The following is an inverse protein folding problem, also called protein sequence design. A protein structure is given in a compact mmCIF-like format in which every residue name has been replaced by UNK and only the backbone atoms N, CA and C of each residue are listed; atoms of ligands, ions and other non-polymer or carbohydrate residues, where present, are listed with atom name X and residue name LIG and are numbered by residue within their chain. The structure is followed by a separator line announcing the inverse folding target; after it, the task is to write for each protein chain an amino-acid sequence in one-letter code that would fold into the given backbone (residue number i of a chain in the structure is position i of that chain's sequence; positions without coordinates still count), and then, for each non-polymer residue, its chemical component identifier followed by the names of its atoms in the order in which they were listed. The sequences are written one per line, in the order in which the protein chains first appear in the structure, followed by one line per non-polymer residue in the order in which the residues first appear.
data_IF_960328109989
#
_entry.id   IF_960328109989
#
_cell.length_a   1.000
_cell.length_b   1.000
_cell.length_c   1.000
_cell.angle_alpha   90.00
_cell.angle_beta   90.00
_cell.angle_gamma   90.00
#
_symmetry.space_group_name_H-M   'P 1'
#
loop_
_entity.id
_entity.type
_entity.pdbx_description
1 polymer ?
#
# COMPACT_ATOMS: atom_id res chain seq x y z
N UNK A 1 14.99 -41.35 -3.37
CA UNK A 1 13.34 -40.63 -2.78
C UNK A 1 13.04 -39.65 -3.70
N UNK A 2 12.36 -39.20 -4.39
CA UNK A 2 12.26 -37.92 -4.71
C UNK A 2 11.60 -36.91 -3.84
N UNK A 3 12.53 -35.42 -3.87
CA UNK A 3 11.77 -34.19 -2.85
C UNK A 3 10.36 -33.66 -3.18
N UNK A 4 9.87 -34.29 -2.55
CA UNK A 4 8.45 -33.45 -2.45
C UNK A 4 8.41 -32.19 -2.44
N UNK A 5 8.62 -31.25 -3.76
CA UNK A 5 8.50 -29.58 -3.77
C UNK A 5 6.93 -29.90 -3.48
N UNK A 6 6.76 -28.91 -2.30
CA UNK A 6 5.39 -28.87 -1.72
C UNK A 6 5.24 -27.18 -2.72
N UNK A 7 4.39 -27.49 -4.21
CA UNK A 7 3.71 -26.68 -4.47
C UNK A 7 3.06 -25.54 -3.77
N UNK A 8 3.21 -24.30 -4.01
CA UNK A 8 2.08 -23.80 -3.13
C UNK A 8 0.83 -24.27 -2.91
N UNK A 9 0.43 -24.70 -1.56
CA UNK A 9 -0.67 -25.42 -1.48
C UNK A 9 -1.74 -24.77 -2.01
N UNK A 10 -2.11 -24.97 -3.11
CA UNK A 10 -3.55 -24.55 -3.73
C UNK A 10 -4.40 -24.29 -2.68
N UNK A 11 -5.42 -23.18 -2.29
CA UNK A 11 -6.20 -22.47 -1.20
C UNK A 11 -7.39 -23.80 -1.11
N UNK A 12 -7.12 -24.26 -0.16
CA UNK A 12 -8.63 -25.37 0.00
C UNK A 12 -10.06 -24.67 0.39
N UNK A 13 -11.06 -25.85 0.31
CA UNK A 13 -12.34 -24.56 0.36
C UNK A 13 -12.08 -24.26 1.87
N UNK A 14 -11.68 -24.85 2.72
CA UNK A 14 -11.61 -24.37 4.45
C UNK A 14 -11.44 -22.63 4.33
N UNK A 15 -10.34 -22.76 3.68
CA UNK A 15 -9.35 -21.39 3.83
C UNK A 15 -10.47 -20.44 2.64
N UNK A 16 -11.00 -20.51 1.78
CA UNK A 16 -12.19 -19.49 1.16
C UNK A 16 -13.04 -19.59 1.58
N UNK A 17 -14.02 -20.17 2.85
CA UNK A 17 -14.89 -20.36 3.78
C UNK A 17 -14.75 -19.00 4.55
N UNK A 18 -13.33 -19.52 5.12
CA UNK A 18 -12.53 -18.80 6.04
C UNK A 18 -12.82 -17.02 5.71
N UNK A 19 -12.17 -16.82 4.47
CA UNK A 19 -11.78 -15.94 3.60
C UNK A 19 -13.12 -14.89 3.49
N UNK A 20 -14.25 -15.69 3.23
CA UNK A 20 -15.56 -15.04 3.48
C UNK A 20 -16.61 -14.73 4.30
N UNK A 21 -15.98 -15.43 5.79
CA UNK A 21 -16.65 -15.10 6.97
C UNK A 21 -16.01 -13.26 7.40
N UNK A 22 -14.37 -13.41 7.06
CA UNK A 22 -13.52 -12.32 7.02
C UNK A 22 -13.98 -11.42 6.71
N UNK A 23 -14.18 -11.52 5.04
CA UNK A 23 -14.98 -10.60 4.36
C UNK A 23 -16.59 -9.58 4.46
N UNK A 24 -17.03 -10.56 5.16
CA UNK A 24 -18.42 -10.53 5.78
C UNK A 24 -18.35 -10.03 7.23
N UNK A 25 -17.82 -10.06 7.81
CA UNK A 25 -17.04 -9.69 8.84
C UNK A 25 -16.74 -7.88 9.12
N UNK A 26 -15.54 -7.56 8.27
CA UNK A 26 -15.44 -6.45 7.74
C UNK A 26 -16.52 -5.84 6.99
N UNK A 27 -17.09 -6.10 6.21
CA UNK A 27 -18.37 -5.39 5.95
C UNK A 27 -19.43 -5.38 6.02
N UNK A 28 -19.61 -5.51 7.49
CA UNK A 28 -20.82 -5.72 8.23
C UNK A 28 -21.88 -4.80 8.52
N UNK A 29 -20.93 -3.49 8.73
CA UNK A 29 -21.45 -2.21 8.80
C UNK A 29 -21.82 -0.97 7.52
N UNK A 30 -21.21 -2.17 6.17
CA UNK A 30 -21.92 -2.29 5.07
C UNK A 30 -21.67 -2.89 4.13
N UNK A 31 -23.06 -3.35 4.30
CA UNK A 31 -23.82 -4.30 3.59
C UNK A 31 -23.44 -4.46 1.92
N UNK A 32 -23.68 -3.06 1.33
CA UNK A 32 -23.57 -2.54 -0.19
C UNK A 32 -22.30 -3.12 -0.44
N UNK A 33 -21.00 -3.13 0.48
CA UNK A 33 -19.73 -3.44 -0.31
C UNK A 33 -19.57 -4.88 -0.56
N UNK A 34 -20.51 -5.68 0.93
CA UNK A 34 -20.36 -7.27 0.49
C UNK A 34 -20.62 -7.81 -0.65
N UNK A 35 -22.55 -7.02 -0.88
CA UNK A 35 -23.01 -6.94 -1.74
C UNK A 35 -22.28 -7.13 -3.45
N UNK A 36 -21.53 -5.91 -3.54
CA UNK A 36 -20.56 -5.97 -5.03
C UNK A 36 -19.68 -6.84 -4.91
N UNK A 37 -19.17 -7.22 -3.68
CA UNK A 37 -17.95 -8.16 -3.63
C UNK A 37 -18.46 -9.52 -4.50
N UNK A 38 -19.82 -9.94 -3.78
CA UNK A 38 -20.25 -11.19 -4.27
C UNK A 38 -20.61 -10.87 -6.40
N UNK A 39 -21.24 -9.97 -6.39
CA UNK A 39 -21.74 -9.85 -8.04
C UNK A 39 -20.38 -10.19 -8.48
N UNK A 40 -18.75 -9.15 -7.99
CA UNK A 40 -18.13 -9.82 -8.88
C UNK A 40 -17.28 -10.94 -9.27
N UNK A 41 -17.36 -11.95 -7.93
CA UNK A 41 -17.35 -13.26 -7.85
C UNK A 41 -18.39 -14.13 -8.68
N UNK A 42 -19.49 -13.64 -9.03
CA UNK A 42 -20.83 -14.46 -9.76
C UNK A 42 -20.51 -14.06 -11.02
N UNK A 43 -19.64 -12.47 -11.56
CA UNK A 43 -19.41 -12.19 -13.12
C UNK A 43 -18.53 -13.48 -13.43
N UNK A 44 -17.14 -13.70 -12.30
CA UNK A 44 -16.49 -14.11 -12.80
C UNK A 44 -16.85 -15.82 -13.31
N UNK A 45 -17.79 -16.46 -12.29
CA UNK A 45 -18.60 -17.79 -12.44
C UNK A 45 -19.03 -17.70 -14.32
N UNK A 46 -19.56 -16.68 -14.21
CA UNK A 46 -20.30 -16.38 -15.34
C UNK A 46 -20.00 -15.90 -16.76
N UNK A 47 -18.65 -15.68 -16.67
CA UNK A 47 -18.13 -15.35 -17.33
C UNK A 47 -18.02 -13.74 -18.11
N UNK A 48 -18.84 -13.44 -17.36
CA UNK A 48 -19.63 -11.77 -17.58
C UNK A 48 -18.77 -10.56 -17.41
N UNK A 49 -17.62 -10.81 -16.65
CA UNK A 49 -16.44 -10.05 -15.97
C UNK A 49 -15.04 -10.60 -16.28
N UNK A 50 -14.30 -10.20 -16.91
CA UNK A 50 -12.72 -10.09 -17.13
C UNK A 50 -11.80 -10.00 -15.65
N UNK A 51 -10.91 -10.97 -15.62
CA UNK A 51 -10.72 -11.00 -14.43
C UNK A 51 -9.61 -10.16 -14.08
N UNK A 52 -8.90 -9.21 -14.85
CA UNK A 52 -8.30 -7.47 -14.99
C UNK A 52 -9.39 -6.91 -14.14
N UNK A 53 -10.95 -6.96 -14.86
CA UNK A 53 -11.68 -5.99 -14.64
C UNK A 53 -12.23 -6.25 -13.14
N UNK A 54 -12.34 -7.68 -12.56
CA UNK A 54 -12.53 -8.05 -10.71
C UNK A 54 -11.51 -7.70 -10.68
N UNK A 55 -10.30 -7.92 -10.50
CA UNK A 55 -9.37 -7.33 -10.28
C UNK A 55 -9.66 -5.96 -9.29
N UNK A 56 -9.16 -5.34 -10.68
CA UNK A 56 -9.69 -3.35 -10.32
C UNK A 56 -10.42 -3.12 -9.22
N UNK A 57 -11.83 -4.09 -9.44
CA UNK A 57 -12.61 -3.38 -8.63
C UNK A 57 -12.94 -4.52 -7.34
N UNK A 58 -11.99 -5.26 -6.81
CA UNK A 58 -11.83 -5.90 -5.51
C UNK A 58 -11.05 -4.65 -5.07
N UNK A 59 -9.38 -4.36 -5.69
CA UNK A 59 -8.61 -3.34 -5.29
C UNK A 59 -9.68 -1.62 -4.96
N UNK A 60 -10.38 -1.34 -5.53
CA UNK A 60 -10.94 -0.25 -4.87
C UNK A 60 -12.19 -0.64 -4.14
N UNK A 61 -12.99 -1.82 -3.79
CA UNK A 61 -13.55 -2.02 -2.55
C UNK A 61 -13.20 -2.37 -1.44
N UNK A 62 -11.91 -2.80 -1.53
CA UNK A 62 -11.36 -2.96 0.04
C UNK A 62 -9.88 -2.39 0.02
N UNK A 63 -10.23 -1.04 -0.88
CA UNK A 63 -8.64 -0.37 -0.28
C UNK A 63 -8.26 0.20 0.80
N UNK A 64 -8.75 0.12 1.98
CA UNK A 64 -8.68 0.52 3.27
C UNK A 64 -8.84 -1.14 4.22
N UNK A 65 -8.68 -2.60 3.62
CA UNK A 65 -8.19 -3.85 4.16
C UNK A 65 -7.41 -4.38 3.23
N UNK A 66 -6.55 -3.90 3.34
CA UNK A 66 -4.80 -4.63 2.87
C UNK A 66 -5.31 -5.79 3.03
N UNK A 67 -5.36 -6.64 4.10
CA UNK A 67 -5.03 -7.86 4.56
C UNK A 67 -6.47 -8.29 4.12
N UNK A 68 -7.46 -8.39 3.41
CA UNK A 68 -8.58 -8.72 2.58
C UNK A 68 -7.89 -9.02 0.93
N UNK A 69 -7.37 -8.04 0.67
CA UNK A 69 -6.76 -8.34 -0.55
C UNK A 69 -5.63 -8.83 -0.84
N UNK A 70 -4.47 -8.85 0.32
CA UNK A 70 -3.90 -10.30 -0.11
C UNK A 70 -4.56 -11.57 0.65
N UNK A 71 -5.55 -11.84 1.06
CA UNK A 71 -5.87 -12.84 1.29
C UNK A 71 -6.79 -13.03 -0.13
N UNK A 72 -7.36 -12.32 -0.80
CA UNK A 72 -7.86 -11.91 -2.21
C UNK A 72 -7.17 -13.09 -3.36
N UNK A 73 -6.07 -12.20 -3.22
CA UNK A 73 -4.31 -12.89 -3.85
C UNK A 73 -3.67 -14.34 -3.64
N UNK A 74 -4.47 -14.69 -2.88
CA UNK A 74 -3.93 -16.49 -2.39
C UNK A 74 -5.07 -17.69 -3.42
N UNK A 75 -5.98 -16.89 -3.36
CA UNK A 75 -7.36 -17.03 -4.78
C UNK A 75 -7.04 -17.63 -6.07
N UNK A 76 -5.79 -16.68 -6.35
CA UNK A 76 -5.82 -16.23 -7.52
C UNK A 76 -4.19 -17.00 -8.19
N UNK A 77 -4.28 -18.08 -9.39
CA UNK A 77 -3.15 -18.37 -9.94
C UNK A 77 -1.99 -17.29 -9.86
N UNK A 78 -0.70 -17.73 -9.73
CA UNK A 78 0.13 -16.54 -10.07
C UNK A 78 0.36 -16.26 -11.36
N UNK A 79 -0.16 -16.28 -12.43
CA UNK A 79 -0.53 -15.77 -13.41
C UNK A 79 -1.31 -14.68 -13.54
N UNK A 80 -2.37 -14.61 -12.24
CA UNK A 80 -3.55 -13.43 -12.26
C UNK A 80 -3.02 -12.77 -10.55
N UNK A 81 -2.15 -12.91 -10.28
CA UNK A 81 -1.83 -12.21 -9.02
C UNK A 81 -1.07 -11.00 -9.12
N UNK A 82 -1.88 -10.40 -10.34
CA UNK A 82 -1.70 -8.75 -11.05
C UNK A 82 -2.02 -7.42 -9.86
N UNK A 83 -2.12 -8.01 -8.42
CA UNK A 83 -3.20 -6.89 -7.83
C UNK A 83 -1.47 -6.47 -6.75
N UNK A 84 -0.87 -5.63 -7.59
CA UNK A 84 0.20 -5.05 -7.05
C UNK A 84 -0.76 -3.42 -6.04
N UNK A 85 -1.04 -3.58 -5.19
CA UNK A 85 -1.96 -2.78 -4.44
C UNK A 85 -1.35 -1.42 -5.03
N UNK A 86 -3.09 -0.37 -5.83
CA UNK A 86 -2.87 0.23 -6.78
C UNK A 86 -2.74 1.83 -5.45
N UNK A 87 -2.95 1.55 -4.26
CA UNK A 87 -2.99 2.33 -3.10
C UNK A 87 -1.74 2.72 -2.40
N UNK A 88 -1.01 2.08 -2.64
CA UNK A 88 0.68 2.18 -2.54
C UNK A 88 1.05 2.64 -3.86
N UNK A 89 0.60 2.59 -4.95
CA UNK A 89 1.13 2.99 -6.05
C UNK A 89 1.09 4.51 -6.23
N UNK A 90 0.23 5.36 -5.45
CA UNK A 90 -0.04 6.31 -5.76
C UNK A 90 0.67 7.16 -4.46
N UNK A 91 0.80 6.79 -3.16
CA UNK A 91 1.49 7.16 -2.32
C UNK A 91 2.63 7.01 -2.91
N UNK A 92 3.24 5.74 -3.02
CA UNK A 92 4.76 5.72 -4.09
C UNK A 92 5.18 6.46 -4.97
N UNK A 93 3.93 6.82 -6.10
CA UNK A 93 4.31 7.73 -6.78
C UNK A 93 4.69 9.23 -6.23
N UNK A 94 3.80 9.41 -5.39
CA UNK A 94 3.78 11.44 -5.02
C UNK A 94 5.29 11.14 -3.79
N UNK A 95 5.28 10.22 -3.10
CA UNK A 95 6.75 9.77 -2.18
C UNK A 95 8.04 9.79 -3.31
N UNK A 96 8.17 8.93 -4.75
CA UNK A 96 9.36 8.58 -5.12
C UNK A 96 9.42 10.21 -6.41
N UNK A 97 8.22 10.85 -6.49
CA UNK A 97 8.42 12.39 -7.01
C UNK A 97 9.20 13.39 -6.04
N UNK A 98 8.28 13.20 -4.79
CA UNK A 98 9.54 14.08 -3.52
C UNK A 98 10.75 13.68 -3.45
N UNK A 99 10.96 12.56 -3.44
CA UNK A 99 12.02 11.96 -3.46
C UNK A 99 13.11 12.31 -4.20
N UNK A 100 12.47 12.61 -5.84
CA UNK A 100 13.30 12.70 -6.88
C UNK A 100 13.72 14.37 -6.79
N UNK A 101 12.72 14.77 -6.66
CA UNK A 101 12.89 16.07 -6.58
C UNK A 101 13.76 16.42 -5.81
N UNK A 102 13.68 15.80 -4.16
CA UNK A 102 14.50 16.15 -2.76
C UNK A 102 16.14 15.67 -3.48
N UNK A 103 16.36 14.52 -4.15
CA UNK A 103 17.30 14.23 -5.06
C UNK A 103 18.11 14.95 -5.67
N UNK A 104 17.11 15.54 -6.21
CA UNK A 104 17.65 16.53 -7.28
C UNK A 104 18.09 17.85 -7.12
N UNK A 105 17.32 18.47 -6.60
CA UNK A 105 18.10 19.54 -5.77
C UNK A 105 19.56 19.12 -4.94
N UNK A 106 18.87 18.42 -3.96
CA UNK A 106 20.29 18.37 -3.26
C UNK A 106 21.67 17.64 -4.20
N UNK A 107 21.20 17.07 -5.50
CA UNK A 107 22.63 16.57 -6.18
C UNK A 107 23.59 16.80 -5.83
N UNK A 108 23.97 18.25 -5.98
CA UNK A 108 25.44 19.08 -6.30
C UNK A 108 25.52 19.88 -4.91
N UNK A 109 24.88 19.73 -4.01
CA UNK A 109 25.73 20.75 -2.87
C UNK A 109 25.43 20.10 -1.70
N UNK A 110 23.84 19.26 -1.34
CA UNK A 110 24.06 18.63 0.53
C UNK A 110 23.57 17.02 0.29
N UNK A 111 24.67 16.15 0.44
CA UNK A 111 24.18 15.70 0.68
C UNK A 111 23.68 14.54 2.06
N UNK A 112 23.92 15.99 2.81
CA UNK A 112 23.74 16.08 4.02
C UNK A 112 22.36 16.04 4.47
N UNK A 113 21.19 17.04 3.93
CA UNK A 113 19.79 16.98 3.97
C UNK A 113 19.23 16.36 3.62
N UNK A 114 19.41 15.26 2.82
CA UNK A 114 19.04 14.02 2.05
C UNK A 114 19.24 12.78 3.59
N UNK A 115 20.29 12.21 3.94
CA UNK A 115 20.89 12.41 5.44
C UNK A 115 20.16 12.23 6.57
N UNK A 116 19.65 13.60 6.91
CA UNK A 116 19.11 14.04 8.00
C UNK A 116 17.56 13.87 7.86
N UNK A 117 17.26 14.03 6.88
CA UNK A 117 15.76 13.59 6.50
C UNK A 117 15.45 11.72 6.85
N UNK A 118 16.52 11.55 6.29
CA UNK A 118 16.39 9.72 5.95
C UNK A 118 16.62 9.42 7.78
N UNK A 119 17.30 9.82 8.64
CA UNK A 119 17.54 9.54 9.64
C UNK A 119 16.03 10.22 10.39
N UNK A 120 15.47 11.18 9.90
CA UNK A 120 14.15 11.40 10.96
C UNK A 120 12.98 10.44 10.26
N UNK A 121 13.21 9.85 9.28
CA UNK A 121 12.02 8.85 9.02
C UNK A 121 12.22 8.00 9.30
N UNK A 122 13.58 7.67 9.51
CA UNK A 122 13.85 6.42 10.51
C UNK A 122 13.48 6.26 11.75
N UNK A 123 14.17 7.31 12.64
CA UNK A 123 13.71 7.26 14.09
C UNK A 123 12.20 7.62 14.27
N UNK A 124 11.20 8.45 13.23
CA UNK A 124 9.78 8.09 13.27
C UNK A 124 9.22 6.76 13.51
N UNK A 125 9.63 5.64 11.82
CA UNK A 125 9.50 4.69 12.28
C UNK A 125 9.53 3.38 12.74
N UNK A 126 10.93 4.34 14.12
CA UNK A 126 11.24 2.98 15.56
C UNK A 126 10.58 3.81 16.46
N UNK A 127 9.51 4.38 16.03
CA UNK A 127 8.72 5.33 17.30
C UNK A 127 9.04 6.27 18.48
N UNK A 128 10.48 6.47 18.33
CA UNK A 128 11.32 7.57 18.63
C UNK A 128 10.63 8.40 18.37
N UNK A 129 9.97 9.20 17.76
CA UNK A 129 9.94 10.68 17.18
C UNK A 129 7.85 10.44 17.05
N UNK A 130 7.43 11.35 17.57
CA UNK A 130 6.14 11.61 17.46
C UNK A 130 5.52 12.25 15.99
N UNK A 131 4.61 12.25 15.64
CA UNK A 131 4.57 12.69 14.42
C UNK A 131 4.58 14.21 13.89
N UNK A 132 4.02 14.85 15.16
CA UNK A 132 4.33 16.80 14.93
C UNK A 132 6.11 16.72 15.06
N UNK A 133 6.56 15.84 16.02
CA UNK A 133 8.07 16.38 16.07
C UNK A 133 9.02 15.48 14.59
N UNK A 134 8.31 14.66 14.10
CA UNK A 134 8.45 14.47 13.17
C UNK A 134 8.48 15.42 11.90
N UNK A 135 7.38 15.83 11.69
CA UNK A 135 7.01 17.06 10.65
C UNK A 135 7.95 18.44 11.12
N UNK A 136 8.22 19.31 12.53
CA UNK A 136 9.17 19.90 12.41
C UNK A 136 10.56 19.91 12.40
N UNK A 137 11.23 18.82 12.90
CA UNK A 137 12.43 18.31 12.30
C UNK A 137 12.50 18.76 11.08
N UNK A 138 11.58 18.07 9.93
CA UNK A 138 11.50 17.65 8.85
C UNK A 138 11.50 18.91 7.88
N UNK A 139 10.67 20.06 8.85
CA UNK A 139 10.80 21.35 8.05
C UNK A 139 12.08 22.21 8.12
N UNK A 140 12.33 21.93 9.77
CA UNK A 140 13.79 22.67 9.83
C UNK A 140 14.65 22.43 9.64
N UNK A 141 15.03 21.14 8.58
CA UNK A 141 16.07 20.33 7.69
C UNK A 141 15.46 20.70 6.19
N UNK A 142 14.27 21.18 5.59
CA UNK A 142 14.19 21.71 5.02
C UNK A 142 13.67 23.04 4.67
N UNK A 143 14.22 23.95 5.47
CA UNK A 143 13.58 25.07 5.84
C UNK A 143 13.70 26.39 4.74
N UNK A 144 14.52 26.17 3.70
CA UNK A 144 14.84 27.09 2.37
C UNK A 144 13.96 26.31 1.47
N UNK A 145 13.63 25.90 1.24
CA UNK A 145 12.54 24.81 0.31
C UNK A 145 11.29 24.61 0.64
N UNK A 146 9.80 25.66 0.61
CA UNK A 146 9.27 25.77 1.20
C UNK A 146 8.35 24.62 0.03
N UNK A 147 8.55 24.58 -1.34
CA UNK A 147 8.07 23.89 -2.24
C UNK A 147 8.09 22.04 -1.65
N UNK A 148 9.28 21.81 -1.05
CA UNK A 148 9.39 20.53 -0.55
C UNK A 148 8.67 19.94 0.82
N UNK A 149 8.45 21.07 1.52
CA UNK A 149 7.65 21.10 2.80
C UNK A 149 6.48 20.92 2.70
N UNK A 150 5.47 21.69 1.55
CA UNK A 150 4.10 21.66 1.20
C UNK A 150 4.28 20.06 0.42
N UNK A 151 5.10 19.40 -0.38
CA UNK A 151 4.88 18.12 -1.33
C UNK A 151 5.01 16.80 0.01
N UNK A 152 5.68 17.56 1.06
CA UNK A 152 5.81 16.77 2.19
C UNK A 152 4.76 16.17 3.05
N UNK A 153 4.34 17.37 3.23
CA UNK A 153 2.82 17.64 4.38
C UNK A 153 1.82 17.31 4.20
N UNK A 154 1.46 17.39 2.06
CA UNK A 154 0.21 16.85 1.49
C UNK A 154 0.46 15.29 1.77
N UNK A 155 1.25 14.71 1.29
CA UNK A 155 1.97 13.21 1.47
C UNK A 155 1.45 12.18 2.65
N UNK A 156 2.24 13.43 4.02
CA UNK A 156 2.24 12.86 5.11
C UNK A 156 0.81 12.89 5.65
N UNK A 157 0.01 13.58 5.41
CA UNK A 157 -1.67 13.86 5.80
C UNK A 157 -2.07 13.04 5.31
N UNK A 158 -2.13 12.32 4.41
CA UNK A 158 -2.81 11.31 3.60
C UNK A 158 -2.77 9.73 4.08
N UNK A 159 -1.40 9.40 4.43
CA UNK A 159 -1.56 7.76 5.22
C UNK A 159 0.30 7.50 5.51
N UNK A 160 0.24 8.38 7.11
CA UNK A 160 1.55 8.30 8.12
C UNK A 160 2.43 7.28 7.79
N UNK A 161 1.58 6.46 8.54
CA UNK A 161 2.87 4.97 8.32
C UNK A 161 3.31 4.36 6.94
N UNK A 162 2.40 4.73 5.55
CA UNK A 162 2.67 4.09 4.83
C UNK A 162 3.44 4.85 3.83
N UNK A 163 3.72 6.19 3.76
CA UNK A 163 4.37 7.17 3.69
C UNK A 163 5.73 7.23 4.16
N UNK A 164 5.94 7.18 5.81
CA UNK A 164 7.25 6.25 6.13
C UNK A 164 7.90 5.16 5.53
N UNK A 165 7.14 4.03 5.15
CA UNK A 165 7.84 3.00 5.17
C UNK A 165 8.15 3.39 3.16
N UNK A 166 7.55 3.80 2.24
CA UNK A 166 7.51 4.16 1.20
C UNK A 166 9.03 5.18 1.24
N UNK A 167 8.67 6.25 1.65
CA UNK A 167 10.31 6.86 1.86
C UNK A 167 11.28 6.30 1.87
N UNK A 168 11.32 5.45 3.05
CA UNK A 168 12.47 4.48 3.23
C UNK A 168 13.72 3.83 2.40
N UNK A 169 12.46 3.20 1.32
CA UNK A 169 12.53 2.44 0.62
C UNK A 169 13.38 2.97 -0.98
N UNK A 170 12.75 4.49 -1.06
CA UNK A 170 13.37 5.06 -2.03
C UNK A 170 14.49 5.68 -2.05
#
# INVERSE_FOLDING_TARGET
MVGRRVSPAAPTINDAQSYLAAVKETFHDEPSKYAEFLKLLNGIRNQKVDKDVMVARVEELMEDHDDLLHGFNVFLPDEAKRIKNPHTNKIHADAEEFMNKLKTRFKTLDTEVVGSFRQIMEMFKEGKLSVKQAQEEVIDVLYYHEDLIEDFLTIFEKKKDRVALALLQL
#
